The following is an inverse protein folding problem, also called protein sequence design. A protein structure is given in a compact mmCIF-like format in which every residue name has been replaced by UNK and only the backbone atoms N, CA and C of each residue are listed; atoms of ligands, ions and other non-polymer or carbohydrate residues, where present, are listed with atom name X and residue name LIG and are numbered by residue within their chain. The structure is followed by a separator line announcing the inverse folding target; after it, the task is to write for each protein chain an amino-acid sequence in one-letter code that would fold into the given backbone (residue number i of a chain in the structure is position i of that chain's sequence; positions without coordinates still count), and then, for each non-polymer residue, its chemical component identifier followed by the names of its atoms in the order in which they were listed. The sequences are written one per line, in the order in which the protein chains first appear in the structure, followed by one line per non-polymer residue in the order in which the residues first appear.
data_IF_581720361619
#
_entry.id   IF_581720361619
#
_cell.length_a   1.000
_cell.length_b   1.000
_cell.length_c   1.000
_cell.angle_alpha   90.00
_cell.angle_beta   90.00
_cell.angle_gamma   90.00
#
_symmetry.space_group_name_H-M   'P 1'
#
loop_
_entity.id
_entity.type
_entity.pdbx_description
1 polymer ?
#
# COMPACT_ATOMS: atom_id res chain seq x y z
N UNK A 1 46.88 -8.47 -16.63
CA UNK A 1 45.47 -9.24 -16.21
C UNK A 1 44.97 -8.05 -15.89
N UNK A 2 43.81 -8.10 -16.49
CA UNK A 2 42.95 -7.06 -16.33
C UNK A 2 41.31 -7.97 -16.37
N UNK A 3 40.96 -7.85 -15.12
CA UNK A 3 39.87 -8.73 -14.71
C UNK A 3 38.81 -7.80 -15.09
N UNK A 4 38.24 -8.35 -16.11
CA UNK A 4 36.08 -7.91 -16.81
C UNK A 4 35.62 -8.42 -15.57
N UNK A 5 35.02 -7.13 -15.15
CA UNK A 5 33.53 -7.45 -13.95
C UNK A 5 32.42 -8.00 -15.40
N UNK A 6 32.17 -8.82 -15.20
CA UNK A 6 30.62 -9.23 -15.97
C UNK A 6 29.84 -9.11 -15.23
N UNK A 7 28.76 -7.51 -15.41
CA UNK A 7 27.34 -7.37 -14.19
C UNK A 7 26.46 -7.79 -15.13
N UNK A 8 26.49 -9.17 -14.21
CA UNK A 8 24.94 -9.81 -14.93
C UNK A 8 23.97 -9.21 -14.97
N UNK A 9 22.93 -8.82 -16.05
CA UNK A 9 21.92 -8.44 -16.39
C UNK A 9 20.67 -9.14 -15.38
N UNK A 10 20.46 -8.07 -14.46
CA UNK A 10 19.33 -8.69 -13.70
C UNK A 10 18.12 -8.60 -14.77
N UNK A 11 16.85 -9.93 -14.30
CA UNK A 11 16.15 -10.18 -15.36
C UNK A 11 15.30 -8.45 -15.04
N UNK A 12 14.75 -8.43 -16.36
CA UNK A 12 13.89 -7.55 -16.46
C UNK A 12 12.68 -7.90 -15.96
N UNK A 13 12.00 -6.50 -14.99
CA UNK A 13 11.00 -6.64 -14.41
C UNK A 13 9.96 -6.24 -15.72
N UNK A 14 9.07 -7.05 -15.88
CA UNK A 14 7.93 -6.70 -16.53
C UNK A 14 7.17 -5.26 -15.91
N UNK A 15 7.17 -4.64 -17.09
CA UNK A 15 6.55 -3.21 -17.07
C UNK A 15 4.87 -3.33 -17.26
N UNK A 16 4.73 -2.97 -16.82
CA UNK A 16 2.76 -3.26 -16.35
C UNK A 16 2.43 -1.75 -16.71
N UNK A 17 1.61 -1.97 -17.69
CA UNK A 17 0.80 -0.65 -17.72
C UNK A 17 0.18 0.09 -16.91
N UNK A 18 0.09 1.74 -16.56
CA UNK A 18 -0.46 2.45 -15.80
C UNK A 18 -1.79 1.94 -15.75
N UNK A 19 -2.82 1.14 -16.90
CA UNK A 19 -4.27 1.13 -16.90
C UNK A 19 -4.50 -0.53 -16.17
N UNK A 20 -3.49 -1.25 -15.50
CA UNK A 20 -3.16 -2.74 -14.96
C UNK A 20 -3.44 -2.29 -13.49
N UNK A 21 -2.41 -0.83 -12.69
CA UNK A 21 -2.67 -0.44 -11.80
C UNK A 21 -3.64 0.03 -11.91
N UNK A 22 -4.31 0.62 -12.36
CA UNK A 22 -5.80 1.37 -12.28
C UNK A 22 -6.89 0.26 -11.92
N UNK A 23 -7.04 -0.81 -12.73
CA UNK A 23 -7.61 -2.35 -12.87
C UNK A 23 -7.82 -2.96 -11.46
N UNK A 24 -6.68 -3.12 -11.13
CA UNK A 24 -5.92 -3.84 -9.81
C UNK A 24 -6.52 -2.82 -8.80
N UNK A 25 -6.69 -1.70 -8.74
CA UNK A 25 -6.67 -0.56 -7.65
C UNK A 25 -8.77 -0.46 -7.89
N UNK A 26 -9.38 -0.62 -9.00
CA UNK A 26 -10.36 -1.11 -8.90
C UNK A 26 -11.21 -1.75 -8.38
N UNK A 27 -10.23 -3.05 -8.53
CA UNK A 27 -10.60 -4.39 -8.33
C UNK A 27 -10.67 -4.54 -5.67
N UNK A 28 -9.28 -4.45 -5.89
CA UNK A 28 -8.65 -4.36 -4.55
C UNK A 28 -9.78 -3.88 -3.38
N UNK A 29 -9.34 -1.96 -3.87
CA UNK A 29 -10.23 -0.78 -3.01
C UNK A 29 -11.77 -1.84 -2.77
N UNK A 30 -12.32 -2.00 -3.60
CA UNK A 30 -13.81 -2.60 -3.36
C UNK A 30 -13.83 -3.64 -2.11
N UNK A 31 -12.74 -4.70 -2.79
CA UNK A 31 -12.86 -5.89 -1.62
C UNK A 31 -12.38 -6.01 -0.42
N UNK A 32 -11.53 -4.53 0.25
CA UNK A 32 -11.07 -3.91 0.88
C UNK A 32 -12.07 -3.39 2.09
N UNK A 33 -12.78 -2.40 0.87
CA UNK A 33 -13.68 -1.87 1.71
C UNK A 33 -14.64 -3.14 2.29
N UNK A 34 -15.25 -4.05 1.29
CA UNK A 34 -16.16 -5.07 1.89
C UNK A 34 -15.35 -6.02 3.32
N UNK A 35 -14.19 -5.94 3.05
CA UNK A 35 -13.55 -7.05 4.47
C UNK A 35 -14.16 -6.20 5.61
N UNK A 36 -13.42 -4.57 5.22
CA UNK A 36 -13.94 -3.38 6.58
C UNK A 36 -15.20 -3.50 6.60
N UNK A 37 -16.35 -3.80 6.25
CA UNK A 37 -17.46 -3.64 6.57
C UNK A 37 -17.80 -5.08 7.31
N UNK A 38 -17.27 -6.16 7.18
CA UNK A 38 -17.53 -7.60 7.69
C UNK A 38 -16.56 -7.21 9.49
N UNK A 39 -15.33 -6.60 9.08
CA UNK A 39 -14.90 -6.28 10.51
C UNK A 39 -15.36 -5.58 11.76
N UNK A 40 -16.15 -4.27 11.05
CA UNK A 40 -16.66 -3.27 11.83
C UNK A 40 -18.60 -4.44 12.00
N UNK A 41 -19.04 -5.42 10.87
CA UNK A 41 -19.83 -5.86 12.13
C UNK A 41 -19.50 -6.88 13.33
N UNK A 42 -18.17 -7.46 12.96
CA UNK A 42 -18.04 -8.36 14.07
C UNK A 42 -17.77 -7.28 15.21
N UNK A 43 -17.22 -6.37 14.91
CA UNK A 43 -16.90 -5.27 16.09
C UNK A 43 -18.33 -5.42 17.03
N UNK A 44 -19.38 -4.55 15.98
CA UNK A 44 -19.98 -3.89 16.59
C UNK A 44 -21.33 -5.16 17.70
N UNK A 45 -21.38 -6.45 17.00
CA UNK A 45 -21.77 -7.67 17.72
C UNK A 45 -21.07 -8.61 18.62
N UNK A 46 -19.86 -8.13 18.38
CA UNK A 46 -18.87 -8.60 20.00
C UNK A 46 -19.57 -8.31 21.45
N UNK A 47 -19.98 -9.41 21.85
CA UNK A 47 -20.28 -9.15 23.58
C UNK A 47 -19.00 -9.34 24.22
N UNK A 48 -18.22 -9.69 23.90
CA UNK A 48 -16.40 -10.33 24.43
C UNK A 48 -15.30 -9.26 23.64
N UNK A 49 -14.39 -9.29 24.55
CA UNK A 49 -12.77 -8.75 23.81
C UNK A 49 -13.52 -7.64 22.81
N UNK A 50 -14.64 -6.70 22.81
CA UNK A 50 -14.78 -5.91 21.75
C UNK A 50 -13.74 -4.81 22.04
N UNK A 51 -12.85 -4.77 23.64
CA UNK A 51 -11.89 -3.31 22.87
C UNK A 51 -10.43 -4.07 21.56
N UNK A 52 -10.51 -5.29 21.93
CA UNK A 52 -9.53 -6.23 21.43
C UNK A 52 -10.21 -5.76 19.88
N UNK A 53 -11.68 -5.97 18.99
CA UNK A 53 -12.39 -6.31 18.16
C UNK A 53 -12.11 -4.38 17.94
N UNK A 54 -12.05 -3.38 18.83
CA UNK A 54 -12.96 -2.43 17.91
C UNK A 54 -10.91 -1.56 17.70
N UNK A 55 -9.91 -1.69 18.37
CA UNK A 55 -8.47 -1.66 17.62
C UNK A 55 -8.04 -2.51 16.37
N UNK A 56 -8.78 -3.55 16.16
CA UNK A 56 -8.77 -4.30 14.58
C UNK A 56 -9.27 -2.91 13.52
N UNK A 57 -10.79 -2.95 14.23
CA UNK A 57 -11.47 -2.07 13.31
C UNK A 57 -10.52 -0.85 12.73
N UNK A 58 -10.31 0.12 13.93
CA UNK A 58 -9.60 0.93 13.66
C UNK A 58 -8.50 1.22 12.73
N UNK A 59 -7.64 -0.06 12.90
CA UNK A 59 -6.77 -0.83 12.41
C UNK A 59 -7.08 -0.83 10.45
N UNK A 60 -8.30 -1.78 10.12
CA UNK A 60 -8.76 -2.09 8.68
C UNK A 60 -9.38 -0.60 8.85
N UNK A 61 -9.74 0.15 9.19
CA UNK A 61 -10.38 1.70 8.83
C UNK A 61 -9.33 2.52 8.56
N UNK A 62 -7.71 2.52 9.09
CA UNK A 62 -7.08 3.04 8.11
C UNK A 62 -6.36 2.82 7.29
N UNK A 63 -6.12 1.75 6.68
CA UNK A 63 -5.89 0.88 5.60
C UNK A 63 -7.00 1.38 4.58
N UNK A 64 -7.72 1.42 4.96
CA UNK A 64 -9.02 2.09 3.66
C UNK A 64 -9.02 3.61 3.24
N UNK A 65 -8.22 4.28 4.36
CA UNK A 65 -7.87 5.80 4.15
C UNK A 65 -6.50 5.67 3.27
N UNK A 66 -5.88 5.16 3.33
CA UNK A 66 -4.32 5.02 2.79
C UNK A 66 -4.52 4.10 1.61
N UNK A 67 -5.57 3.02 1.05
CA UNK A 67 -6.07 2.99 -0.62
C UNK A 67 -6.18 4.37 -1.22
N UNK A 68 -7.32 5.02 -0.58
CA UNK A 68 -8.30 5.97 -1.43
C UNK A 68 -7.16 6.98 -1.44
N UNK A 69 -6.31 7.88 -0.56
CA UNK A 69 -5.04 8.37 -0.68
C UNK A 69 -4.64 7.85 -2.02
N UNK A 70 -4.13 6.68 -2.14
CA UNK A 70 -3.65 5.92 -3.15
C UNK A 70 -4.33 6.21 -4.26
N UNK A 71 -5.63 6.09 -4.47
CA UNK A 71 -6.66 6.02 -6.10
C UNK A 71 -6.27 7.13 -6.36
N UNK A 72 -6.70 8.56 -5.33
CA UNK A 72 -6.45 10.00 -5.78
C UNK A 72 -5.61 10.38 -6.17
N UNK A 73 -4.31 10.04 -5.39
CA UNK A 73 -2.82 10.40 -5.95
C UNK A 73 -2.52 9.66 -7.37
N UNK A 74 -3.19 8.79 -7.70
CA UNK A 74 -3.25 8.07 -9.09
C UNK A 74 -3.79 8.54 -9.99
N UNK A 75 -5.14 8.73 -9.56
CA UNK A 75 -6.39 9.64 -10.94
C UNK A 75 -5.57 10.80 -11.27
N UNK A 76 -5.34 11.59 -10.12
CA UNK A 76 -4.70 12.97 -10.38
C UNK A 76 -3.30 13.29 -11.66
N UNK A 77 -2.39 11.84 -12.04
CA UNK A 77 -1.47 11.74 -12.40
C UNK A 77 -1.23 10.81 -13.99
N UNK A 78 -2.40 10.37 -14.60
CA UNK A 78 -2.62 9.39 -15.21
C UNK A 78 -1.60 9.93 -16.46
N UNK A 79 -0.55 10.43 -16.68
CA UNK A 79 0.13 11.14 -17.71
C UNK A 79 1.36 10.38 -16.86
N UNK A 80 1.71 10.58 -15.57
CA UNK A 80 2.89 10.10 -15.06
C UNK A 80 3.29 8.59 -14.48
N UNK A 81 1.66 8.08 -14.49
CA UNK A 81 1.53 6.69 -14.55
C UNK A 81 2.00 5.64 -15.43
N UNK A 82 2.54 6.08 -16.74
CA UNK A 82 3.06 5.74 -17.97
C UNK A 82 4.68 5.02 -17.37
N UNK A 83 5.25 5.50 -16.36
CA UNK A 83 6.67 4.98 -16.05
C UNK A 83 6.96 4.18 -14.80
N UNK A 84 5.25 4.14 -14.26
CA UNK A 84 5.20 3.11 -13.19
C UNK A 84 6.09 1.80 -13.02
N UNK A 85 6.53 1.49 -11.72
CA UNK A 85 6.82 0.32 -11.15
C UNK A 85 5.62 -0.26 -10.50
N UNK A 86 4.33 -0.79 -11.73
CA UNK A 86 3.05 -1.29 -11.31
C UNK A 86 2.98 -2.23 -10.92
N UNK A 87 4.39 -3.08 -10.72
CA UNK A 87 4.23 -4.76 -9.90
C UNK A 87 4.57 -4.01 -8.49
N UNK A 88 5.32 -3.30 -8.04
CA UNK A 88 5.54 -3.20 -6.86
C UNK A 88 4.29 -2.46 -5.57
N UNK A 89 3.36 -1.58 -6.41
CA UNK A 89 2.35 -1.14 -6.49
C UNK A 89 1.27 -2.55 -6.20
N UNK A 90 1.25 -3.23 -7.11
CA UNK A 90 0.16 -4.54 -7.38
C UNK A 90 0.62 -5.60 -6.14
N UNK A 91 1.88 -5.89 -5.85
CA UNK A 91 2.01 -6.99 -4.70
C UNK A 91 1.78 -6.27 -3.67
N UNK A 92 2.37 -4.15 -3.30
CA UNK A 92 1.77 -4.00 -2.05
C UNK A 92 0.29 -4.46 -1.59
N UNK A 93 -0.45 -4.16 -3.11
CA UNK A 93 -1.99 -3.96 -2.47
C UNK A 93 -2.80 -5.18 -2.61
N UNK A 94 -2.22 -6.50 -2.98
CA UNK A 94 -2.14 -7.70 -2.43
C UNK A 94 -2.01 -8.19 -1.06
N UNK A 95 -0.67 -8.03 -0.94
CA UNK A 95 -0.02 -7.62 0.94
C UNK A 95 -1.16 -6.82 1.53
N UNK A 96 -1.57 -6.05 1.54
CA UNK A 96 -2.39 -5.19 1.83
C UNK A 96 -4.05 -6.02 2.19
N UNK A 97 -4.71 -6.51 1.20
CA UNK A 97 -5.34 -7.29 0.78
C UNK A 97 -5.64 -8.27 1.72
N UNK A 98 -4.47 -9.40 1.74
CA UNK A 98 -4.13 -10.29 2.80
C UNK A 98 -3.99 -10.26 4.13
N UNK A 99 -3.20 -9.29 4.68
CA UNK A 99 -3.31 -8.64 5.89
C UNK A 99 -5.06 -8.50 6.26
N UNK A 100 -5.26 -7.38 5.77
CA UNK A 100 -6.69 -7.38 6.16
C UNK A 100 -7.85 -8.68 6.14
N UNK A 101 -7.68 -9.76 5.44
CA UNK A 101 -8.01 -10.92 5.77
C UNK A 101 -7.60 -11.32 7.14
N UNK A 102 -6.30 -11.29 6.96
CA UNK A 102 -5.62 -11.48 8.54
C UNK A 102 -6.16 -11.28 9.96
N UNK A 103 -6.86 -9.62 10.01
CA UNK A 103 -7.37 -9.48 10.87
C UNK A 103 -8.96 -9.54 10.99
N UNK A 104 -9.54 -9.64 9.79
CA UNK A 104 -10.96 -10.07 9.95
C UNK A 104 -11.32 -11.40 10.86
N UNK A 105 -10.09 -12.09 10.11
CA UNK A 105 -10.20 -14.04 11.10
C UNK A 105 -9.47 -13.55 12.56
N UNK A 106 -8.77 -12.96 12.93
CA UNK A 106 -8.47 -12.92 13.93
C UNK A 106 -9.43 -12.42 15.24
N UNK A 107 -10.15 -11.03 14.11
CA UNK A 107 -11.41 -10.38 14.84
C UNK A 107 -12.28 -11.19 15.16
N UNK A 108 -12.77 -12.06 14.33
CA UNK A 108 -13.77 -12.47 14.19
C UNK A 108 -13.49 -13.58 15.63
N UNK A 109 -12.63 -15.01 15.38
CA UNK A 109 -11.74 -15.61 16.58
C UNK A 109 -11.53 -14.94 18.08
N UNK A 110 -11.35 -14.05 18.07
CA UNK A 110 -11.45 -13.17 19.64
C UNK A 110 -12.51 -12.67 19.97
N UNK A 111 -13.51 -12.13 19.26
CA UNK A 111 -14.71 -11.84 19.67
C UNK A 111 -15.94 -13.24 20.20
N UNK A 112 -15.38 -14.30 19.57
CA UNK A 112 -15.89 -15.68 20.59
C UNK A 112 -14.83 -16.06 21.38
N UNK A 113 -13.59 -15.29 21.77
CA UNK A 113 -12.47 -16.10 22.55
C UNK A 113 -12.92 -16.31 24.18
N UNK A 114 -12.92 -17.22 24.93
CA UNK A 114 -13.77 -17.24 26.32
C UNK A 114 -12.40 -17.09 26.88
N UNK A 115 -12.36 -17.19 28.57
CA UNK A 115 -11.14 -16.51 29.50
C UNK A 115 -10.25 -17.50 29.54
N UNK A 116 -10.17 -18.30 29.15
CA UNK A 116 -9.37 -19.83 29.16
C UNK A 116 -7.44 -19.40 29.19
N UNK A 117 -6.66 -19.71 30.20
CA UNK A 117 -5.60 -18.73 30.45
C UNK A 117 -4.66 -19.65 28.93
N UNK A 118 -4.65 -21.06 28.37
CA UNK A 118 -3.90 -21.19 27.26
C UNK A 118 -4.04 -20.33 25.96
N UNK A 119 -5.60 -20.40 25.81
CA UNK A 119 -6.24 -19.54 24.84
C UNK A 119 -6.08 -18.13 24.81
N UNK A 120 -6.09 -17.57 26.10
CA UNK A 120 -5.30 -15.96 25.88
C UNK A 120 -3.85 -15.84 25.45
N UNK A 121 -3.12 -16.24 25.97
CA UNK A 121 -1.48 -16.53 25.30
C UNK A 121 -1.29 -17.01 23.82
N UNK A 122 -2.31 -17.68 23.58
CA UNK A 122 -2.20 -17.79 21.74
C UNK A 122 -2.81 -16.74 21.17
N UNK A 123 -3.93 -15.94 21.92
CA UNK A 123 -4.28 -15.07 20.79
C UNK A 123 -3.72 -13.67 21.21
N UNK A 124 -2.88 -13.70 22.03
CA UNK A 124 -1.73 -12.53 22.00
C UNK A 124 -0.47 -12.92 21.34
N UNK A 125 0.09 -13.55 20.99
CA UNK A 125 0.82 -13.94 19.81
C UNK A 125 0.34 -14.19 18.21
N UNK A 126 -0.49 -14.28 18.16
CA UNK A 126 -1.31 -14.08 17.01
C UNK A 126 -1.15 -12.72 16.70
N UNK A 127 -2.53 -11.79 18.04
CA UNK A 127 -1.96 -10.34 18.09
C UNK A 127 -1.02 -9.81 17.46
N UNK A 128 0.00 -10.31 17.91
CA UNK A 128 1.35 -9.69 17.45
C UNK A 128 1.90 -9.54 16.08
N UNK A 129 2.03 -11.02 15.62
CA UNK A 129 1.77 -11.07 14.48
C UNK A 129 1.28 -10.45 13.13
N UNK A 130 -0.19 -10.89 13.19
CA UNK A 130 -0.96 -10.01 12.52
C UNK A 130 -0.91 -8.40 12.45
N UNK A 131 -0.39 -7.94 13.92
CA UNK A 131 -0.22 -6.23 13.64
C UNK A 131 1.68 -6.18 13.30
N UNK A 132 2.67 -6.74 13.35
CA UNK A 132 3.85 -6.81 12.75
C UNK A 132 3.37 -6.92 11.31
N UNK A 133 2.57 -7.69 10.60
CA UNK A 133 2.52 -8.19 9.24
C UNK A 133 1.73 -6.94 8.64
N UNK A 134 0.89 -6.45 9.43
CA UNK A 134 0.19 -4.71 9.12
C UNK A 134 0.96 -3.76 9.29
N UNK A 135 1.61 -3.43 10.13
CA UNK A 135 2.74 -2.59 10.31
C UNK A 135 4.04 -2.54 9.04
N UNK A 136 4.02 -3.49 8.97
CA UNK A 136 5.32 -3.65 7.76
C UNK A 136 4.64 -3.45 6.39
N UNK A 137 3.16 -4.21 6.14
CA UNK A 137 2.61 -3.25 4.87
C UNK A 137 2.29 -2.24 4.66
N UNK A 138 1.72 -1.64 5.79
CA UNK A 138 1.67 0.04 5.94
C UNK A 138 2.91 0.94 5.50
N UNK A 139 3.69 0.45 6.16
CA UNK A 139 5.27 0.93 6.01
C UNK A 139 5.52 1.02 4.48
N UNK A 140 5.71 0.49 3.79
CA UNK A 140 5.90 -0.34 2.71
C UNK A 140 5.20 0.45 2.02
N UNK A 141 4.13 0.55 1.69
CA UNK A 141 3.07 1.55 1.45
C UNK A 141 3.02 2.69 1.72
N UNK A 142 3.45 3.28 2.31
CA UNK A 142 3.94 4.81 2.56
C UNK A 142 5.08 5.03 1.99
N UNK A 143 6.12 4.19 1.70
CA UNK A 143 7.63 3.95 1.33
C UNK A 143 7.18 4.49 -0.57
N UNK A 144 6.37 3.57 -1.15
CA UNK A 144 6.20 3.39 -2.27
C UNK A 144 5.63 4.72 -2.58
N UNK A 145 4.42 5.15 -2.11
CA UNK A 145 3.44 5.98 -2.36
C UNK A 145 4.83 7.73 -2.16
N UNK A 146 5.79 7.69 -1.14
CA UNK A 146 6.18 9.22 -1.07
C UNK A 146 7.23 8.83 -1.95
N UNK A 147 8.66 8.10 -2.09
CA UNK A 147 9.10 7.23 -3.57
C UNK A 147 8.94 8.12 -4.80
N UNK A 148 7.45 7.62 -5.11
CA UNK A 148 7.39 7.59 -5.94
C UNK A 148 6.48 9.64 -6.23
N UNK A 149 6.35 9.82 -5.30
CA UNK A 149 6.15 11.34 -5.01
C UNK A 149 7.61 12.31 -5.34
N UNK A 150 8.25 12.17 -4.58
CA UNK A 150 9.59 12.48 -4.98
C UNK A 150 10.53 12.61 -6.45
N UNK A 151 10.23 11.21 -7.17
CA UNK A 151 10.65 10.74 -8.61
C UNK A 151 9.93 12.33 -9.75
N UNK A 152 8.68 11.99 -9.20
CA UNK A 152 8.32 13.14 -9.74
C UNK A 152 8.33 14.25 -9.85
N UNK A 153 8.28 14.92 -8.71
CA UNK A 153 9.24 16.52 -8.32
C UNK A 153 10.02 16.69 -8.89
N UNK A 154 11.21 15.30 -9.35
CA UNK A 154 12.56 15.72 -9.78
C UNK A 154 12.16 16.01 -11.33
N UNK A 155 11.25 15.24 -11.89
CA UNK A 155 11.21 15.48 -13.14
C UNK A 155 10.68 16.38 -13.53
N UNK A 156 9.35 16.99 -13.09
CA UNK A 156 8.85 18.09 -13.23
C UNK A 156 9.46 19.27 -13.36
N UNK A 157 10.72 19.38 -11.65
CA UNK A 157 11.76 20.42 -12.05
C UNK A 157 12.64 20.47 -13.24
N UNK A 158 12.95 19.37 -13.33
CA UNK A 158 13.98 18.81 -14.81
C UNK A 158 13.44 19.54 -15.66
N UNK A 159 12.28 19.32 -16.28
CA UNK A 159 11.32 19.39 -17.43
C UNK A 159 10.63 21.21 -17.46
N UNK A 160 10.71 21.71 -16.29
CA UNK A 160 10.70 23.26 -15.75
C UNK A 160 12.19 24.14 -16.50
N UNK A 161 13.20 23.29 -15.28
CA UNK A 161 14.76 23.79 -15.95
C UNK A 161 15.10 23.83 -17.31
N UNK A 162 14.81 23.07 -17.85
CA UNK A 162 14.92 22.80 -19.30
C UNK A 162 13.95 24.17 -20.22
N UNK A 163 12.96 24.09 -19.88
CA UNK A 163 12.09 25.35 -20.77
C UNK A 163 12.53 26.35 -20.41
N UNK A 164 12.96 26.57 -19.42
CA UNK A 164 13.43 27.96 -18.44
C UNK A 164 14.95 28.09 -19.59
N UNK A 165 15.69 27.41 -19.63
CA UNK A 165 16.84 27.43 -20.26
C UNK A 165 16.31 27.83 -21.39
N UNK A 166 15.57 27.01 -22.61
CA UNK A 166 15.52 27.08 -23.53
C UNK A 166 14.72 29.13 -23.71
N UNK A 167 13.54 29.20 -22.86
CA UNK A 167 13.47 30.71 -23.12
C UNK A 167 14.74 31.84 -22.97
N UNK A 168 15.41 31.59 -22.34
CA UNK A 168 16.39 32.29 -21.66
C UNK A 168 17.68 32.41 -23.00
N UNK A 169 17.98 31.33 -23.66
CA UNK A 169 18.47 31.14 -24.73
C UNK A 169 18.18 31.98 -25.99
N UNK A 170 16.90 31.98 -26.25
CA UNK A 170 15.96 32.57 -27.04
C UNK A 170 16.01 34.33 -27.30
N UNK A 171 16.05 34.66 -25.68
CA UNK A 171 16.05 36.32 -25.54
C UNK A 171 17.45 36.88 -25.64
N UNK A 172 18.57 35.72 -25.31
CA UNK A 172 19.90 36.55 -25.87
C UNK A 172 20.04 36.53 -27.55
N UNK A 173 19.93 36.31 -27.78
CA UNK A 173 19.77 35.67 -29.51
C UNK A 173 19.14 37.11 -30.57
N UNK A 174 18.77 37.80 -29.76
CA UNK A 174 18.13 39.40 -30.21
C UNK A 174 18.60 40.25 -29.95
#
# INVERSE_FOLDING_TARGET
MKAEVHIVETETAQEFSAETVIRILQHVGPTVDDIIKEINEIYKNAEINKEVCLIMANRAYSASQAIIIMKERITRNEEKLKNFRTETYRLALQRLEKVIRDIKDYTYKVSKLNRFFIRFFSAKYEYEDVIEKYDLCMKNLQVILRVNNAFYRAKDKTEETKKVEKALEKTEKV
#
